data_IF_926310898550
#
_entry.id   IF_926310898550
#
_cell.length_a   1.000
_cell.length_b   1.000
_cell.length_c   1.000
_cell.angle_alpha   90.00
_cell.angle_beta   90.00
_cell.angle_gamma   90.00
#
_symmetry.space_group_name_H-M   'P 1'
#
loop_
_entity.id
_entity.type
_entity.pdbx_description
1 polymer ?
#
# COMPACT_ATOMS: atom_id res chain seq x y z
N UNK A 1 -6.48 8.30 -0.25
CA UNK A 1 -7.10 9.23 -1.66
C UNK A 1 -8.39 8.57 -2.40
N UNK A 2 -8.83 7.94 -1.85
CA UNK A 2 -10.16 6.96 -2.33
C UNK A 2 -11.26 8.11 -2.83
N UNK A 3 -11.33 8.78 -2.02
CA UNK A 3 -12.38 9.95 -1.44
C UNK A 3 -11.58 11.07 -2.30
N UNK A 4 -10.49 11.00 -3.00
CA UNK A 4 -10.11 12.86 -4.41
C UNK A 4 -11.00 13.16 -5.31
N UNK A 5 -11.20 14.39 -5.70
CA UNK A 5 -11.56 14.22 -7.05
C UNK A 5 -10.31 14.20 -8.01
N UNK A 6 -10.62 12.87 -8.68
CA UNK A 6 -9.74 12.39 -9.45
C UNK A 6 -9.48 13.49 -10.69
N UNK A 7 -10.65 14.21 -11.35
CA UNK A 7 -10.37 15.40 -11.96
C UNK A 7 -9.61 16.00 -11.63
N UNK A 8 -8.63 16.47 -10.13
CA UNK A 8 -8.33 17.32 -9.48
C UNK A 8 -7.46 17.13 -8.93
N UNK A 9 -6.70 15.92 -8.84
CA UNK A 9 -5.80 14.58 -8.32
C UNK A 9 -4.79 15.34 -7.74
N UNK A 10 -4.22 16.81 -8.27
CA UNK A 10 -3.06 17.22 -8.14
C UNK A 10 -3.36 18.58 -6.80
N UNK A 11 -4.67 19.24 -7.09
CA UNK A 11 -5.12 20.32 -6.51
C UNK A 11 -5.24 19.34 -4.65
N UNK A 12 -6.14 18.11 -4.48
CA UNK A 12 -6.43 17.38 -3.31
C UNK A 12 -5.45 16.78 -2.89
N UNK A 13 -4.18 16.10 -3.33
CA UNK A 13 -3.04 15.94 -3.36
C UNK A 13 -2.65 16.84 -2.12
N UNK A 14 -1.98 18.53 -2.84
CA UNK A 14 -1.53 19.52 -2.34
C UNK A 14 -2.37 19.82 -1.22
N UNK A 15 -3.67 19.69 -0.90
CA UNK A 15 -4.52 19.97 0.11
C UNK A 15 -3.95 19.19 1.53
N UNK A 16 -4.13 17.37 1.19
CA UNK A 16 -3.37 16.65 1.91
C UNK A 16 -1.79 17.16 2.39
N UNK A 17 -1.14 17.73 1.29
CA UNK A 17 0.21 18.20 1.79
C UNK A 17 0.28 19.47 2.89
N UNK A 18 -0.53 20.44 2.63
CA UNK A 18 -0.76 21.57 3.55
C UNK A 18 -1.23 20.60 5.04
N UNK A 19 -1.85 19.75 5.25
CA UNK A 19 -2.93 19.27 6.10
C UNK A 19 -1.57 19.14 7.31
N UNK A 20 -2.31 18.81 8.53
CA UNK A 20 -1.44 18.18 9.40
C UNK A 20 -1.75 16.68 9.57
N UNK A 21 -1.97 16.29 8.33
CA UNK A 21 -1.60 14.61 8.37
C UNK A 21 -0.02 14.35 7.70
N UNK A 22 0.57 13.80 8.24
CA UNK A 22 1.85 12.98 8.36
C UNK A 22 1.89 12.16 6.79
N UNK A 23 1.19 11.60 6.82
CA UNK A 23 1.42 10.03 5.73
C UNK A 23 -0.01 10.38 4.67
N UNK A 24 0.35 10.01 3.49
CA UNK A 24 -1.02 9.93 2.10
C UNK A 24 -1.21 8.38 1.76
N UNK A 25 -2.40 8.08 2.16
CA UNK A 25 -2.72 6.57 2.43
C UNK A 25 -3.13 6.38 0.93
N UNK A 26 -2.48 5.07 0.22
CA UNK A 26 -3.28 5.05 -1.40
C UNK A 26 -3.83 3.57 -1.66
N UNK A 27 -5.01 3.43 -1.25
CA UNK A 27 -5.71 1.95 -1.85
C UNK A 27 -5.55 1.47 -3.27
N UNK A 28 -4.84 0.18 -3.52
CA UNK A 28 -4.75 0.03 -4.77
C UNK A 28 -5.40 -1.06 -5.26
N UNK A 29 -6.49 -1.57 -5.47
CA UNK A 29 -7.60 -2.61 -6.04
C UNK A 29 -7.44 -3.30 -7.18
N UNK A 30 -7.49 -4.04 -7.32
CA UNK A 30 -7.18 -5.09 -8.60
C UNK A 30 -8.71 -6.10 -8.93
N UNK A 31 -9.88 -5.41 -8.32
CA UNK A 31 -11.14 -5.92 -8.72
C UNK A 31 -11.18 -7.65 -8.75
N UNK A 32 -9.99 -8.43 -8.38
CA UNK A 32 -9.92 -10.10 -7.79
C UNK A 32 -9.76 -10.25 -6.67
N UNK A 33 -8.60 -9.78 -5.57
CA UNK A 33 -8.76 -9.87 -4.09
C UNK A 33 -10.25 -9.11 -3.61
N UNK A 34 -10.16 -7.89 -3.91
CA UNK A 34 -11.46 -7.13 -3.58
C UNK A 34 -12.30 -6.94 -4.96
N UNK A 35 -14.01 -6.57 -4.90
CA UNK A 35 -14.94 -6.42 -5.76
C UNK A 35 -14.77 -4.90 -6.46
N UNK A 36 -13.67 -4.31 -6.58
CA UNK A 36 -13.10 -3.06 -6.53
C UNK A 36 -12.12 -2.62 -7.15
N UNK A 37 -12.07 -1.75 -8.54
CA UNK A 37 -11.37 -1.34 -9.09
C UNK A 37 -10.58 -0.21 -8.76
N UNK A 38 -9.48 0.17 -8.53
CA UNK A 38 -9.26 1.75 -8.46
C UNK A 38 -8.30 2.32 -9.17
N UNK A 39 -7.09 2.49 -8.57
CA UNK A 39 -5.78 2.78 -9.91
C UNK A 39 -4.62 2.34 -9.46
N UNK A 40 -3.82 2.73 -10.36
CA UNK A 40 -2.27 2.07 -10.54
C UNK A 40 -0.74 3.09 -10.66
N UNK A 41 -0.23 2.68 -10.96
CA UNK A 41 1.32 3.60 -11.22
C UNK A 41 1.17 4.81 -11.67
N UNK A 42 0.21 5.44 -13.02
CA UNK A 42 -0.08 6.15 -12.96
C UNK A 42 -0.26 7.76 -12.09
N UNK A 43 -0.95 7.25 -11.37
CA UNK A 43 -1.64 7.77 -10.14
C UNK A 43 -0.58 7.93 -9.24
N UNK A 44 -0.15 6.70 -8.82
CA UNK A 44 0.81 6.87 -7.18
C UNK A 44 2.23 8.14 -7.99
N UNK A 45 2.45 7.75 -9.46
CA UNK A 45 3.39 8.52 -9.77
C UNK A 45 2.82 10.47 -9.90
N UNK A 46 1.56 10.71 -10.23
CA UNK A 46 1.29 12.07 -9.97
C UNK A 46 1.29 12.23 -8.98
N UNK A 47 0.20 11.82 -7.63
CA UNK A 47 0.84 11.92 -6.31
C UNK A 47 1.80 12.14 -5.86
N UNK A 48 2.83 11.14 -6.45
CA UNK A 48 4.39 11.68 -5.89
C UNK A 48 4.86 12.74 -5.75
N UNK A 49 4.11 13.39 -7.36
CA UNK A 49 4.77 14.64 -7.45
C UNK A 49 4.50 16.01 -7.02
N UNK A 50 3.21 15.42 -6.63
CA UNK A 50 2.44 16.38 -5.79
C UNK A 50 2.58 16.81 -4.12
N UNK A 51 3.32 16.32 -3.63
CA UNK A 51 3.48 16.05 -2.26
C UNK A 51 5.00 15.93 -1.83
N UNK A 52 5.57 16.04 -0.69
CA UNK A 52 6.92 15.28 -0.20
C UNK A 52 6.55 14.28 1.04
N UNK A 53 5.60 14.27 1.49
CA UNK A 53 4.82 13.53 2.16
C UNK A 53 5.31 12.05 2.10
N UNK A 54 5.34 11.00 3.53
CA UNK A 54 5.50 9.53 3.53
C UNK A 54 3.58 9.45 2.34
N UNK A 55 4.09 8.23 1.21
CA UNK A 55 2.96 7.87 0.61
C UNK A 55 2.99 6.20 0.85
N UNK A 56 2.42 5.87 1.96
CA UNK A 56 1.80 4.62 2.44
C UNK A 56 1.08 3.74 1.33
N UNK A 57 1.17 3.12 1.03
CA UNK A 57 0.30 2.20 -0.51
C UNK A 57 0.40 0.82 -0.40
N UNK A 58 -1.08 0.69 -0.02
CA UNK A 58 -2.06 -0.57 0.54
C UNK A 58 -2.26 -0.89 -1.05
N UNK A 59 -1.47 -2.32 -0.83
CA UNK A 59 -2.06 -2.84 -2.28
C UNK A 59 -2.95 -4.58 -1.83
N UNK A 60 -4.06 -4.12 -2.17
CA UNK A 60 -5.65 -5.06 -2.43
C UNK A 60 -5.40 -6.04 -3.45
N UNK A 61 -4.48 -6.67 -3.94
CA UNK A 61 -4.36 -7.46 -5.28
C UNK A 61 -3.65 -8.45 -5.22
N UNK A 62 -4.01 -9.54 -5.76
CA UNK A 62 -3.47 -10.88 -5.79
C UNK A 62 -2.44 -11.09 -6.04
N UNK A 63 -1.48 -11.88 -6.14
CA UNK A 63 0.41 -12.10 -6.16
C UNK A 63 0.60 -10.69 -6.28
N UNK A 64 0.93 -10.11 -5.05
CA UNK A 64 1.58 -9.10 -4.80
C UNK A 64 3.26 -8.81 -5.18
N UNK A 65 3.70 -10.31 -5.08
CA UNK A 65 4.97 -10.12 -5.85
C UNK A 65 5.23 -9.43 -6.97
N UNK A 66 4.52 -9.63 -7.74
CA UNK A 66 4.38 -9.41 -9.09
C UNK A 66 4.84 -7.73 -9.22
N UNK A 67 4.34 -7.16 -7.97
CA UNK A 67 3.94 -5.75 -8.03
C UNK A 67 4.81 -4.72 -7.32
N UNK A 68 4.92 -5.41 -5.90
CA UNK A 68 5.52 -4.67 -4.70
C UNK A 68 6.69 -3.63 -5.16
N UNK A 69 7.78 -4.21 -5.70
CA UNK A 69 9.12 -3.50 -6.19
C UNK A 69 9.20 -2.26 -7.04
N UNK A 70 7.85 -2.38 -8.21
CA UNK A 70 7.38 -1.29 -9.26
C UNK A 70 6.72 -0.31 -8.55
N UNK A 71 5.83 -0.68 -7.31
CA UNK A 71 5.40 0.48 -6.59
C UNK A 71 6.07 1.31 -5.47
N UNK A 72 7.07 0.17 -4.73
CA UNK A 72 8.24 1.36 -4.79
C UNK A 72 9.32 2.34 -5.60
N UNK A 73 9.24 1.80 -6.57
CA UNK A 73 10.14 2.34 -7.75
C UNK A 73 9.43 3.56 -8.48
N UNK A 74 7.72 3.40 -8.26
CA UNK A 74 7.00 4.41 -8.47
C UNK A 74 7.26 5.67 -7.43
N UNK A 75 7.49 5.19 -6.53
CA UNK A 75 7.48 6.28 -5.02
C UNK A 75 6.53 6.15 -3.84
N UNK A 76 6.39 4.85 -3.67
CA UNK A 76 5.92 4.40 -2.48
C UNK A 76 7.17 4.72 -1.33
N UNK A 77 6.94 5.04 -0.50
CA UNK A 77 7.49 5.17 0.78
C UNK A 77 7.60 3.58 2.22
N UNK A 78 6.30 3.55 2.19
CA UNK A 78 5.54 2.30 2.40
C UNK A 78 4.91 1.29 1.54
N UNK A 79 5.10 0.34 1.59
CA UNK A 79 4.66 -1.04 0.66
C UNK A 79 3.74 -1.70 1.50
N UNK A 80 1.88 -2.02 1.64
CA UNK A 80 2.03 -2.62 2.59
C UNK A 80 1.32 -3.99 1.94
N UNK A 81 1.56 -5.16 1.63
CA UNK A 81 0.42 -6.16 1.34
C UNK A 81 -0.11 -7.10 2.09
N UNK A 82 -1.52 -7.58 1.55
CA UNK A 82 -2.09 -8.89 2.18
C UNK A 82 -1.63 -10.03 2.67
N UNK A 83 -1.43 -10.41 3.63
CA UNK A 83 -0.65 -11.58 4.44
C UNK A 83 -1.74 -13.29 3.63
N UNK A 84 -3.08 -13.12 3.49
CA UNK A 84 -3.83 -14.03 2.61
C UNK A 84 -3.73 -13.66 0.89
N UNK A 85 -3.23 -12.90 0.20
CA UNK A 85 -2.66 -12.34 -1.17
C UNK A 85 -1.60 -13.13 -1.80
N UNK A 86 -0.70 -13.61 -0.89
CA UNK A 86 0.61 -14.26 -1.34
C UNK A 86 0.97 -15.46 -0.42
N UNK A 87 1.41 -16.54 -1.33
CA UNK A 87 1.84 -17.86 -1.21
C UNK A 87 3.50 -17.64 -0.22
N UNK A 88 4.27 -16.91 -0.25
CA UNK A 88 5.58 -16.33 0.02
C UNK A 88 5.75 -14.79 0.56
N UNK A 89 5.20 -14.64 1.76
CA UNK A 89 4.80 -13.35 2.41
C UNK A 89 6.81 -12.77 2.46
N UNK A 90 7.62 -13.89 2.85
CA UNK A 90 9.07 -13.46 3.33
C UNK A 90 9.75 -12.97 1.66
N UNK A 91 9.10 -13.10 0.64
CA UNK A 91 9.59 -13.17 -0.74
C UNK A 91 8.93 -11.67 -0.93
N UNK A 92 8.17 -11.22 -0.63
CA UNK A 92 7.78 -10.01 -0.82
C UNK A 92 8.31 -8.78 -0.30
N UNK A 93 8.36 -9.36 1.37
CA UNK A 93 9.57 -8.46 2.22
C UNK A 93 10.49 -8.60 1.38
N UNK A 94 11.06 -9.32 1.03
CA UNK A 94 12.80 -8.78 0.38
C UNK A 94 12.11 -7.89 -0.70
N UNK A 95 11.66 -8.61 -1.99
CA UNK A 95 11.39 -7.41 -2.83
C UNK A 95 11.07 -5.73 -2.60
N UNK A 96 10.22 -5.49 -1.39
CA UNK A 96 10.22 -4.21 -1.34
C UNK A 96 11.41 -3.59 -0.56
N UNK A 97 11.88 -4.19 0.62
CA UNK A 97 12.97 -3.92 1.20
C UNK A 97 14.10 -3.34 -0.13
N UNK A 98 14.51 -4.32 -0.77
CA UNK A 98 15.20 -4.56 -1.73
C UNK A 98 15.01 -3.28 -3.01
N UNK A 99 14.09 -2.58 -2.77
CA UNK A 99 13.43 -1.50 -3.87
C UNK A 99 13.76 -0.25 -2.97
N UNK A 100 14.09 -0.13 -1.66
CA UNK A 100 14.09 0.64 -0.82
C UNK A 100 13.42 1.36 -0.03
N UNK A 101 11.77 0.44 -0.21
CA UNK A 101 10.87 1.14 0.64
C UNK A 101 10.33 0.47 2.12
N UNK A 102 10.44 1.07 2.94
CA UNK A 102 9.49 0.30 4.37
C UNK A 102 8.10 -1.19 4.06
N UNK A 103 8.19 -1.89 4.91
CA UNK A 103 7.38 -3.08 4.60
C UNK A 103 6.13 -2.91 5.54
N UNK A 104 5.24 -2.91 5.03
CA UNK A 104 4.09 -3.24 5.70
C UNK A 104 3.26 -4.45 5.26
N UNK A 105 2.88 -5.14 6.42
CA UNK A 105 1.48 -6.52 5.89
C UNK A 105 0.47 -6.03 6.45
N UNK A 106 -0.44 -6.47 5.98
CA UNK A 106 -1.79 -6.23 6.47
C UNK A 106 -2.62 -7.74 6.55
N UNK A 107 -3.44 -7.40 7.56
CA UNK A 107 -4.28 -8.79 7.29
C UNK A 107 -6.10 -8.84 7.67
N UNK A 108 -6.72 -9.44 7.20
CA UNK A 108 -8.47 -9.38 6.81
C UNK A 108 -9.00 -9.86 8.79
N UNK A 109 -9.65 -8.67 8.43
CA UNK A 109 -11.16 -9.60 9.88
C UNK A 109 -10.43 -10.44 10.48
N UNK A 110 -10.65 -11.81 9.91
CA UNK A 110 -10.77 -12.94 10.31
C UNK A 110 -9.84 -14.00 10.11
N UNK A 111 -8.64 -13.03 9.90
CA UNK A 111 -7.32 -13.69 9.88
C UNK A 111 -6.22 -14.03 11.21
N UNK A 112 -6.35 -14.52 12.00
CA UNK A 112 -5.22 -14.23 13.12
C UNK A 112 -4.07 -13.81 13.32
N UNK A 113 -3.55 -12.71 14.00
CA UNK A 113 -2.43 -12.17 14.21
C UNK A 113 -1.35 -12.76 14.49
N UNK A 114 -2.14 -13.93 14.91
CA UNK A 114 -0.17 -15.38 15.16
C UNK A 114 0.24 -15.62 13.61
N UNK A 115 -0.61 -15.29 12.37
CA UNK A 115 0.24 -15.98 10.99
C UNK A 115 1.12 -14.78 11.11
N UNK A 116 1.40 -13.61 11.59
CA UNK A 116 2.41 -12.34 11.53
C UNK A 116 3.54 -12.54 12.02
N UNK A 117 3.53 -13.78 13.48
CA UNK A 117 4.75 -14.03 14.25
C UNK A 117 6.24 -14.41 13.79
N UNK A 118 6.17 -15.03 12.41
CA UNK A 118 7.44 -15.57 12.10
C UNK A 118 8.00 -13.84 11.28
N UNK A 119 7.43 -12.90 10.64
CA UNK A 119 7.75 -12.30 9.64
C UNK A 119 7.85 -10.80 10.28
N UNK A 120 7.03 -10.68 12.04
CA UNK A 120 7.26 -9.44 12.52
C UNK A 120 8.54 -8.84 12.60
N UNK A 121 9.88 -9.52 12.82
CA UNK A 121 10.63 -8.44 13.19
C UNK A 121 11.43 -8.27 11.80
N UNK A 122 10.63 -8.63 11.09
CA UNK A 122 11.15 -8.19 9.31
C UNK A 122 10.65 -6.83 8.81
N UNK A 123 9.02 -6.57 8.97
CA UNK A 123 8.61 -5.77 8.50
C UNK A 123 8.52 -3.94 9.72
N UNK A 124 7.91 -2.93 9.21
CA UNK A 124 7.93 -2.19 9.60
C UNK A 124 6.62 -1.46 10.34
N UNK A 125 5.55 -2.03 9.80
CA UNK A 125 4.27 -1.76 9.76
C UNK A 125 3.30 -2.69 9.77
N UNK A 126 2.39 -2.96 10.56
CA UNK A 126 1.16 -3.51 10.66
C UNK A 126 -0.62 -3.20 10.50
N UNK A 127 -0.99 -3.70 9.22
CA UNK A 127 -2.52 -2.87 9.08
C UNK A 127 -3.43 -4.36 9.43
N UNK A 128 -3.72 -3.87 10.43
CA UNK A 128 -4.99 -5.01 10.66
C UNK A 128 -6.43 -4.08 10.31
N UNK A 129 -6.76 -4.85 9.41
CA UNK A 129 -8.48 -4.59 8.81
C UNK A 129 -9.69 -4.67 9.68
N UNK A 130 -10.47 -3.64 10.21
CA UNK A 130 -11.59 -4.09 11.00
C UNK A 130 -13.30 -4.08 10.07
N UNK A 131 -12.88 -4.29 8.98
CA UNK A 131 -13.63 -4.31 7.62
C UNK A 131 -13.25 -5.16 6.80
N UNK A 132 -13.96 -6.03 5.91
CA UNK A 132 -13.60 -6.74 4.49
C UNK A 132 -12.78 -5.57 3.83
N UNK A 133 -11.55 -6.12 3.18
CA UNK A 133 -11.05 -5.08 2.38
C UNK A 133 -11.71 -5.04 1.00
#
# INVERSE_FOLDING_TARGET
MLSADFGHLERDTQMIDRSAAEWVHIDVMDGVFVPNISFGFPVLKAIRKATAKCLDVHLMIVEPERYVARFAEAGADVVTFHYEATYNPKGCIEMIRNAGAKVGVSIKPATSVEVLRDILPQIDLVLIMSVEP
#
